data_IF_380364821444
#
_entry.id   IF_380364821444
#
_cell.length_a   1.000
_cell.length_b   1.000
_cell.length_c   1.000
_cell.angle_alpha   90.00
_cell.angle_beta   90.00
_cell.angle_gamma   90.00
#
_symmetry.space_group_name_H-M   'P 1'
#
loop_
_entity.id
_entity.type
_entity.pdbx_description
1 polymer ?
#
# COMPACT_ATOMS: atom_id res chain seq x y z
N UNK A 1 54.93 -34.05 -48.92
CA UNK A 1 55.81 -33.05 -49.38
C UNK A 1 54.64 -31.81 -50.08
N UNK A 2 54.28 -30.80 -49.14
CA UNK A 2 55.32 -29.98 -48.71
C UNK A 2 54.24 -29.25 -47.58
N UNK A 3 54.81 -29.02 -46.53
CA UNK A 3 53.90 -27.80 -45.43
C UNK A 3 53.67 -26.58 -45.84
N UNK A 4 52.57 -25.79 -45.43
CA UNK A 4 52.81 -24.14 -45.16
C UNK A 4 51.77 -23.89 -44.03
N UNK A 5 52.35 -23.35 -43.17
CA UNK A 5 51.53 -22.21 -42.41
C UNK A 5 50.86 -21.24 -42.95
N UNK A 6 50.27 -20.49 -41.44
CA UNK A 6 49.94 -19.33 -41.14
C UNK A 6 48.91 -18.74 -42.10
N UNK A 7 47.69 -17.99 -41.47
CA UNK A 7 48.03 -17.07 -40.18
C UNK A 7 46.40 -17.21 -39.52
N UNK A 8 46.84 -16.67 -38.51
CA UNK A 8 45.79 -16.54 -37.26
C UNK A 8 44.99 -15.16 -37.81
N UNK A 9 43.62 -15.01 -37.58
CA UNK A 9 42.81 -14.11 -36.85
C UNK A 9 41.82 -14.89 -36.11
N UNK A 10 42.10 -14.38 -34.98
CA UNK A 10 41.20 -14.16 -33.77
C UNK A 10 40.12 -13.09 -34.09
N UNK A 11 38.78 -12.81 -35.10
CA UNK A 11 37.89 -12.14 -34.77
C UNK A 11 37.27 -11.98 -33.07
N UNK A 12 38.30 -11.53 -32.53
CA UNK A 12 37.32 -11.48 -30.91
C UNK A 12 36.09 -10.09 -30.99
N UNK A 13 35.17 -11.05 -31.14
CA UNK A 13 33.95 -10.35 -31.05
C UNK A 13 33.76 -9.57 -30.03
N UNK A 14 34.19 -8.26 -30.14
CA UNK A 14 34.58 -7.17 -28.57
C UNK A 14 32.28 -7.56 -28.38
N UNK A 15 32.18 -8.13 -27.31
CA UNK A 15 30.37 -7.95 -27.10
C UNK A 15 30.82 -6.51 -26.02
N UNK A 16 30.22 -5.90 -26.55
CA UNK A 16 29.91 -4.13 -25.95
C UNK A 16 28.79 -4.21 -25.26
N UNK A 17 29.25 -5.02 -23.41
CA UNK A 17 28.20 -5.02 -22.87
C UNK A 17 27.76 -3.19 -22.17
N UNK A 18 27.30 -2.89 -23.12
CA UNK A 18 26.31 -1.57 -22.36
C UNK A 18 25.72 -1.75 -20.98
N UNK A 19 26.37 -1.59 -20.09
CA UNK A 19 25.53 -2.17 -18.39
C UNK A 19 24.38 -0.71 -18.81
N UNK A 20 23.45 -0.70 -19.20
CA UNK A 20 22.02 -0.41 -18.66
C UNK A 20 21.84 0.32 -17.42
N UNK A 21 22.34 0.78 -16.66
CA UNK A 21 22.70 1.30 -15.73
C UNK A 21 21.70 2.34 -15.21
N UNK A 22 20.12 1.88 -15.60
CA UNK A 22 19.08 2.97 -15.21
C UNK A 22 19.07 3.81 -14.28
N UNK A 23 19.05 5.30 -13.75
CA UNK A 23 19.49 5.74 -12.70
C UNK A 23 17.64 5.83 -11.73
N UNK A 24 17.61 4.94 -10.44
CA UNK A 24 16.56 4.49 -10.01
C UNK A 24 16.30 6.56 -9.76
N UNK A 25 15.39 6.80 -10.35
CA UNK A 25 14.49 8.31 -10.39
C UNK A 25 13.33 8.13 -8.29
N UNK A 26 14.13 8.52 -7.33
CA UNK A 26 13.15 8.56 -6.91
C UNK A 26 12.48 10.13 -7.31
N UNK A 27 11.20 9.95 -7.33
CA UNK A 27 10.26 11.34 -7.50
C UNK A 27 10.13 11.85 -5.99
N UNK A 28 10.24 13.43 -6.11
CA UNK A 28 10.44 13.77 -4.55
C UNK A 28 9.29 13.44 -3.76
N UNK A 29 9.60 13.28 -2.81
CA UNK A 29 8.16 12.47 -1.64
C UNK A 29 8.15 11.32 -1.92
N UNK A 30 8.60 10.19 -2.12
CA UNK A 30 8.45 9.05 -2.05
C UNK A 30 9.34 8.63 -1.46
N UNK A 31 8.88 7.78 -0.28
CA UNK A 31 9.90 7.19 0.48
C UNK A 31 9.53 5.73 0.35
N UNK A 32 8.81 5.06 -0.44
CA UNK A 32 8.84 3.48 -0.88
C UNK A 32 7.89 3.45 -1.65
N UNK A 33 8.48 2.35 -2.84
CA UNK A 33 7.51 2.28 -4.16
C UNK A 33 6.21 1.35 -3.64
N UNK A 34 5.11 0.99 -4.00
CA UNK A 34 4.31 0.31 -4.12
C UNK A 34 4.64 -1.05 -4.28
N UNK A 35 5.31 -2.01 -5.55
CA UNK A 35 6.05 -3.07 -5.26
C UNK A 35 7.04 -3.49 -4.21
N UNK A 36 7.76 -2.48 -3.56
CA UNK A 36 8.39 -2.80 -2.85
C UNK A 36 7.49 -2.90 -1.55
N UNK A 37 6.84 -1.86 -1.28
CA UNK A 37 5.41 -2.43 0.05
C UNK A 37 5.03 -3.81 0.07
N UNK A 38 4.34 -4.29 -1.24
CA UNK A 38 4.04 -5.81 -1.32
C UNK A 38 5.24 -6.38 -0.82
N UNK A 39 6.31 -6.60 -1.43
CA UNK A 39 7.67 -7.14 -1.23
C UNK A 39 7.52 -7.22 0.12
N UNK A 40 7.91 -6.29 0.73
CA UNK A 40 8.40 -6.24 2.34
C UNK A 40 7.19 -7.11 2.87
N UNK A 41 6.09 -6.59 2.94
CA UNK A 41 5.18 -6.82 3.69
C UNK A 41 4.87 -8.77 3.44
N UNK A 42 4.57 -9.30 2.39
CA UNK A 42 4.83 -10.77 1.87
C UNK A 42 5.93 -11.62 1.96
N UNK A 43 6.97 -10.86 2.80
CA UNK A 43 8.05 -12.11 2.05
C UNK A 43 8.05 -12.89 2.92
N UNK A 44 8.69 -14.03 2.22
CA UNK A 44 9.33 -14.62 1.16
C UNK A 44 8.10 -14.79 -0.05
N UNK A 45 7.12 -14.74 0.17
CA UNK A 45 6.18 -15.05 -0.70
C UNK A 45 5.84 -13.55 -1.20
N UNK A 46 5.44 -14.01 -2.98
CA UNK A 46 4.92 -13.08 -3.67
C UNK A 46 3.49 -13.42 -4.05
N UNK A 47 2.49 -12.49 -3.84
CA UNK A 47 1.10 -12.84 -4.13
C UNK A 47 1.00 -12.52 -4.96
N UNK A 48 -0.13 -12.74 -6.15
CA UNK A 48 -0.61 -11.84 -6.88
C UNK A 48 -1.52 -11.01 -6.66
N UNK A 49 -1.56 -9.79 -7.46
CA UNK A 49 -2.41 -8.71 -7.09
C UNK A 49 -3.85 -9.05 -7.16
N UNK A 50 -4.78 -8.70 -6.59
CA UNK A 50 -6.12 -9.42 -6.61
C UNK A 50 -7.04 -7.71 -6.38
N UNK A 51 -8.07 -7.87 -7.40
CA UNK A 51 -9.05 -6.37 -7.54
C UNK A 51 -10.47 -6.33 -7.04
N UNK A 52 -10.55 -5.98 -6.21
CA UNK A 52 -12.30 -5.34 -5.76
C UNK A 52 -12.57 -4.19 -6.65
N UNK A 53 -14.02 -4.75 -7.26
CA UNK A 53 -14.64 -3.70 -7.55
C UNK A 53 -15.14 -3.12 -6.86
N UNK A 54 -15.55 -1.51 -7.46
CA UNK A 54 -16.46 -0.41 -6.96
C UNK A 54 -17.69 -0.23 -7.20
N UNK A 55 -18.55 -1.58 -6.56
CA UNK A 55 -20.22 -1.20 -6.66
C UNK A 55 -20.64 0.24 -6.17
N UNK A 56 -21.90 0.07 -6.69
CA UNK A 56 -22.64 1.29 -6.48
C UNK A 56 -22.46 1.38 -4.41
N UNK A 57 -23.05 0.70 -3.71
CA UNK A 57 -23.08 0.35 -2.31
C UNK A 57 -21.34 0.79 -2.11
N UNK A 58 -20.57 -0.21 -2.23
CA UNK A 58 -19.30 -0.17 -1.81
C UNK A 58 -18.84 1.28 -2.01
N UNK A 59 -19.17 2.12 -3.35
CA UNK A 59 -18.97 3.55 -3.19
C UNK A 59 -19.59 4.16 -2.18
N UNK A 60 -20.71 4.09 -2.23
CA UNK A 60 -21.35 4.78 -1.23
C UNK A 60 -20.96 5.21 0.44
N UNK A 61 -20.30 3.79 0.64
CA UNK A 61 -19.79 3.12 2.30
C UNK A 61 -18.43 4.04 2.29
N UNK A 62 -17.71 4.09 1.17
CA UNK A 62 -16.54 4.61 1.33
C UNK A 62 -16.64 6.06 0.75
N UNK A 63 -17.81 6.77 0.61
CA UNK A 63 -18.06 8.18 0.79
C UNK A 63 -18.19 8.70 1.73
N UNK A 64 -18.83 8.10 2.47
CA UNK A 64 -19.13 8.18 4.05
C UNK A 64 -18.01 8.20 4.69
N UNK A 65 -17.17 7.08 4.45
CA UNK A 65 -16.07 7.01 5.59
C UNK A 65 -15.03 8.27 5.46
N UNK A 66 -14.53 8.52 3.74
CA UNK A 66 -13.72 9.62 3.28
C UNK A 66 -14.52 10.66 3.42
N UNK A 67 -15.79 11.42 3.42
CA UNK A 67 -16.10 12.53 3.60
C UNK A 67 -16.58 12.92 2.10
N UNK A 68 -16.49 12.41 1.21
CA UNK A 68 -16.38 12.77 -0.23
C UNK A 68 -16.55 11.62 -0.98
N UNK A 69 -16.66 12.06 -2.81
CA UNK A 69 -17.10 10.81 -3.48
C UNK A 69 -15.79 9.96 -4.02
N UNK A 70 -15.91 8.90 -3.90
CA UNK A 70 -14.90 8.14 -4.55
C UNK A 70 -14.94 7.54 -5.95
N UNK A 71 -13.97 7.96 -7.00
CA UNK A 71 -14.10 7.49 -8.07
C UNK A 71 -13.50 6.61 -8.38
N UNK A 72 -13.95 5.79 -9.45
CA UNK A 72 -12.47 4.92 -9.89
C UNK A 72 -13.64 3.20 -10.28
N UNK A 73 -13.51 2.49 -11.04
CA UNK A 73 -13.75 1.60 -10.68
C UNK A 73 -13.79 0.13 -10.31
N UNK A 74 -12.47 0.25 -9.69
CA UNK A 74 -11.86 -1.25 -9.03
C UNK A 74 -10.15 -0.25 -8.08
N UNK A 75 -10.23 -1.03 -7.01
CA UNK A 75 -9.23 -1.09 -5.90
C UNK A 75 -8.59 -2.28 -6.33
N UNK A 76 -6.97 -2.08 -6.48
CA UNK A 76 -6.39 -3.26 -6.41
C UNK A 76 -5.16 -3.44 -4.72
N UNK A 77 -5.22 -4.49 -4.34
CA UNK A 77 -4.41 -5.22 -3.03
C UNK A 77 -3.62 -6.55 -3.37
N UNK A 78 -2.95 -6.83 -2.61
CA UNK A 78 -2.51 -8.38 -2.51
C UNK A 78 -3.13 -8.64 -0.75
N UNK A 79 -3.30 -10.07 -0.90
CA UNK A 79 -3.42 -10.66 -0.34
C UNK A 79 -2.74 -12.33 -0.20
N UNK A 80 -2.60 -12.78 0.55
CA UNK A 80 -1.99 -14.34 1.68
C UNK A 80 -2.54 -14.95 3.05
N UNK A 81 -3.15 -15.72 2.68
CA UNK A 81 -3.97 -16.53 4.55
C UNK A 81 -4.57 -15.47 5.23
N UNK A 82 -5.75 -14.79 4.64
CA UNK A 82 -6.58 -13.96 5.26
C UNK A 82 -5.63 -12.38 5.33
N UNK A 83 -4.48 -12.20 5.22
CA UNK A 83 -3.66 -11.07 5.38
C UNK A 83 -4.05 -10.06 4.44
N UNK A 84 -4.05 -8.88 4.22
CA UNK A 84 -4.74 -7.97 2.93
C UNK A 84 -3.52 -6.85 2.91
N UNK A 85 -2.90 -6.47 2.21
CA UNK A 85 -2.43 -5.06 1.61
C UNK A 85 -2.68 -4.24 0.92
N UNK A 86 -3.24 -2.95 1.23
CA UNK A 86 -3.41 -1.98 0.44
C UNK A 86 -2.85 -0.80 -0.08
N UNK A 87 -2.78 0.13 -0.88
CA UNK A 87 -2.36 1.33 -0.93
C UNK A 87 -3.45 2.00 -1.56
N UNK A 88 -3.79 3.24 -1.04
CA UNK A 88 -4.60 4.05 -0.98
C UNK A 88 -3.93 5.38 -1.05
N UNK A 89 -5.10 6.71 -1.44
CA UNK A 89 -4.32 7.71 -1.35
C UNK A 89 -5.86 8.58 -0.72
N UNK A 90 -5.29 9.30 0.07
CA UNK A 90 -6.05 10.86 0.39
C UNK A 90 -5.39 11.88 0.08
N UNK A 91 -6.46 13.13 0.04
CA UNK A 91 -5.86 14.33 -0.24
C UNK A 91 -5.23 14.48 1.76
N UNK A 92 -4.23 15.37 1.95
CA UNK A 92 -3.80 16.21 2.95
C UNK A 92 -4.38 17.31 3.10
N UNK A 93 -3.90 18.61 3.25
CA UNK A 93 -4.00 20.03 2.74
C UNK A 93 -4.51 20.22 1.08
N UNK A 94 -3.52 19.78 0.60
CA UNK A 94 -3.54 19.65 -0.86
C UNK A 94 -3.20 19.23 -1.49
N UNK A 95 -2.21 17.87 -1.59
CA UNK A 95 -1.45 16.74 -2.59
C UNK A 95 -1.83 15.74 -2.07
N UNK A 96 -1.99 14.74 -3.06
CA UNK A 96 -2.62 13.25 -2.05
C UNK A 96 -1.31 12.94 -1.35
N UNK A 97 -1.51 12.03 -0.38
CA UNK A 97 -0.95 11.19 0.87
C UNK A 97 -0.76 10.17 0.04
N UNK A 98 0.04 8.82 -0.56
CA UNK A 98 0.10 7.49 -0.53
C UNK A 98 0.54 6.36 0.12
N UNK A 99 -0.48 5.92 0.66
CA UNK A 99 -0.51 5.21 2.46
C UNK A 99 -0.95 3.70 2.09
N UNK A 100 0.41 2.75 2.43
CA UNK A 100 0.08 1.62 2.78
C UNK A 100 -0.85 1.53 3.87
N UNK A 101 -1.53 0.36 3.80
CA UNK A 101 -2.47 -0.15 5.47
C UNK A 101 -2.20 -1.66 5.11
N UNK A 102 -1.96 -2.47 6.07
CA UNK A 102 -1.45 -3.64 6.07
C UNK A 102 -2.69 -4.80 6.83
N UNK A 103 -3.62 -4.64 6.86
CA UNK A 103 -4.65 -5.75 7.96
C UNK A 103 -4.54 -7.44 8.15
N UNK A 104 -4.50 -7.24 9.49
CA UNK A 104 -4.17 -9.19 9.39
C UNK A 104 -5.30 -9.83 10.65
N UNK A 105 -6.26 -10.75 10.50
CA UNK A 105 -7.22 -11.14 11.61
C UNK A 105 -8.28 -9.72 11.70
N UNK A 106 -8.49 -9.00 10.71
CA UNK A 106 -9.68 -7.76 10.80
C UNK A 106 -9.13 -6.69 11.75
N UNK A 107 -7.85 -6.81 12.15
CA UNK A 107 -7.03 -5.33 13.16
C UNK A 107 -6.26 -5.03 11.68
N UNK A 108 -5.78 -3.55 12.16
CA UNK A 108 -4.17 -3.16 11.40
C UNK A 108 -3.23 -3.61 12.40
N UNK A 109 -2.72 -4.37 11.46
CA UNK A 109 -0.62 -4.74 11.25
C UNK A 109 0.11 -4.16 10.96
N UNK A 110 0.00 -2.73 9.99
CA UNK A 110 1.04 -1.95 9.92
C UNK A 110 0.21 -1.08 9.33
N UNK A 111 0.56 0.69 9.29
CA UNK A 111 0.24 1.65 8.80
C UNK A 111 1.60 2.17 7.94
N UNK A 112 1.80 2.44 7.08
CA UNK A 112 3.17 3.23 6.58
C UNK A 112 2.69 4.40 5.27
N UNK A 113 3.45 5.88 5.69
CA UNK A 113 3.19 6.56 4.42
C UNK A 113 4.33 6.45 3.48
N UNK A 114 4.49 6.23 1.73
CA UNK A 114 4.75 5.73 0.97
C UNK A 114 5.27 6.75 -0.10
N UNK A 115 4.15 7.99 0.02
CA UNK A 115 4.30 9.11 -0.73
C UNK A 115 4.09 10.22 0.17
N UNK A 116 4.58 11.14 0.43
CA UNK A 116 4.03 12.51 0.76
C UNK A 116 4.52 14.02 0.32
N UNK A 117 4.02 14.53 -0.33
CA UNK A 117 4.11 15.35 -0.91
C UNK A 117 3.68 17.02 -0.77
N UNK A 118 3.44 17.25 0.25
CA UNK A 118 3.24 18.48 0.81
C UNK A 118 4.24 19.14 1.84
N UNK A 119 4.34 20.64 1.99
CA UNK A 119 5.46 20.99 2.52
C UNK A 119 5.43 21.04 4.18
N UNK A 120 3.96 20.84 5.07
CA UNK A 120 4.06 20.47 6.30
C UNK A 120 2.95 19.34 6.45
N UNK A 121 3.21 18.68 7.86
CA UNK A 121 2.40 17.66 7.93
C UNK A 121 3.38 16.14 7.46
N UNK A 122 4.43 16.49 7.02
CA UNK A 122 4.95 15.05 6.90
C UNK A 122 5.71 14.27 7.93
N UNK A 123 5.21 14.64 9.52
CA UNK A 123 5.76 13.76 10.34
C UNK A 123 4.74 12.85 10.68
N UNK A 124 3.50 12.54 9.95
CA UNK A 124 2.93 11.57 10.29
C UNK A 124 3.46 10.04 9.67
N UNK A 125 4.94 10.61 9.14
CA UNK A 125 5.49 9.14 8.05
C UNK A 125 6.25 8.41 9.30
N UNK A 126 6.44 9.27 10.49
CA UNK A 126 7.19 8.44 11.65
C UNK A 126 6.83 7.16 11.87
N UNK A 127 7.66 5.97 12.17
CA UNK A 127 6.88 4.55 12.37
C UNK A 127 6.55 4.79 13.73
N UNK A 128 7.01 5.78 14.68
CA UNK A 128 6.72 5.95 16.06
C UNK A 128 4.98 6.09 16.28
N UNK A 129 4.84 7.12 15.24
CA UNK A 129 3.68 7.83 14.98
C UNK A 129 2.81 6.64 14.76
N UNK A 130 3.06 6.25 13.31
CA UNK A 130 2.41 5.45 12.88
C UNK A 130 1.94 3.86 13.79
N UNK A 131 2.68 3.23 14.49
CA UNK A 131 2.31 2.35 15.50
C UNK A 131 1.00 2.80 16.70
N UNK A 132 0.34 3.53 16.55
CA UNK A 132 -0.84 4.01 17.03
C UNK A 132 -1.84 3.34 16.88
N UNK A 133 -1.79 2.83 14.97
CA UNK A 133 -3.08 2.29 14.72
C UNK A 133 -2.91 0.79 14.52
N UNK A 134 -1.53 0.41 15.11
CA UNK A 134 -1.84 -1.54 15.66
C UNK A 134 -2.61 -1.90 16.20
N UNK A 135 -3.72 -2.84 15.83
CA UNK A 135 -4.57 -3.63 16.60
C UNK A 135 -5.66 -2.52 16.48
N UNK A 136 -6.02 -1.70 15.30
CA UNK A 136 -7.13 -1.03 15.22
C UNK A 136 -8.11 -1.75 14.82
N UNK A 137 -9.44 -2.21 14.87
CA UNK A 137 -10.49 -2.14 14.01
C UNK A 137 -11.62 -1.31 13.70
N UNK A 138 -12.56 -2.14 12.97
CA UNK A 138 -13.25 -0.61 12.34
C UNK A 138 -14.48 -1.37 13.32
N UNK A 139 -15.25 -0.13 14.02
CA UNK A 139 -16.46 -0.16 14.50
C UNK A 139 -17.81 0.11 13.34
N UNK A 140 -18.67 -0.30 14.29
CA UNK A 140 -20.51 -0.45 13.28
C UNK A 140 -20.52 1.08 12.39
N UNK A 141 -20.15 1.65 13.04
CA UNK A 141 -19.60 3.29 12.62
C UNK A 141 -19.30 3.75 11.58
N UNK A 142 -18.34 2.65 11.22
CA UNK A 142 -16.97 3.10 10.14
C UNK A 142 -15.92 4.43 10.26
N UNK A 143 -16.00 3.91 11.78
CA UNK A 143 -14.43 4.54 12.39
C UNK A 143 -13.63 3.17 12.87
N UNK A 144 -12.46 4.09 12.74
CA UNK A 144 -11.58 3.18 14.26
C UNK A 144 -12.34 3.20 14.94
N UNK A 145 -11.15 2.50 16.38
CA UNK A 145 -12.07 1.84 17.47
C UNK A 145 -11.38 2.91 18.56
N UNK A 146 -10.04 3.03 17.96
CA UNK A 146 -8.79 4.01 18.67
C UNK A 146 -8.54 5.18 18.18
N UNK A 147 -8.78 6.18 19.02
CA UNK A 147 -8.16 7.52 19.17
C UNK A 147 -6.66 7.45 18.73
N UNK A 148 -6.26 8.27 18.37
CA UNK A 148 -5.20 8.40 17.40
C UNK A 148 -5.02 9.55 17.75
N UNK A 149 -3.26 10.27 18.26
CA UNK A 149 -3.11 11.01 19.08
C UNK A 149 -2.85 11.98 17.62
N UNK A 150 -3.05 13.99 17.68
CA UNK A 150 -2.81 14.80 16.58
C UNK A 150 -1.04 14.88 16.72
N UNK A 151 -0.81 15.70 15.32
CA UNK A 151 0.42 15.94 15.34
C UNK A 151 -0.15 17.39 15.75
N UNK A 152 0.94 18.56 16.00
CA UNK A 152 1.02 19.69 16.04
C UNK A 152 0.82 20.13 14.42
N UNK A 153 0.01 21.12 13.80
CA UNK A 153 0.09 21.58 12.15
C UNK A 153 0.04 20.69 11.20
N UNK A 154 -0.65 19.60 11.43
CA UNK A 154 -0.45 18.42 10.83
C UNK A 154 -1.64 17.70 10.73
N UNK A 155 -2.95 18.32 11.21
CA UNK A 155 -4.38 18.02 12.05
C UNK A 155 -5.23 16.90 10.23
N UNK A 156 -5.07 18.13 9.07
CA UNK A 156 -5.22 17.24 7.59
C UNK A 156 -4.63 16.06 7.76
N UNK A 157 -3.33 16.15 7.52
CA UNK A 157 -2.50 14.37 7.20
C UNK A 157 -3.25 13.53 8.00
N UNK A 158 -3.14 13.67 9.76
CA UNK A 158 -3.71 12.83 10.39
C UNK A 158 -4.92 12.55 10.31
N UNK A 159 -5.80 13.28 9.85
CA UNK A 159 -7.07 13.05 9.21
C UNK A 159 -7.27 11.98 8.12
N UNK A 160 -6.21 12.68 6.92
CA UNK A 160 -6.45 11.76 5.75
C UNK A 160 -5.74 10.22 6.37
N UNK A 161 -4.81 10.00 7.20
CA UNK A 161 -4.24 8.69 7.49
C UNK A 161 -5.54 7.70 7.87
N UNK A 162 -6.22 8.56 9.20
CA UNK A 162 -7.21 7.75 9.74
C UNK A 162 -8.63 7.62 8.91
N UNK A 163 -8.99 8.13 7.62
CA UNK A 163 -9.61 7.69 6.58
C UNK A 163 -9.18 6.85 6.18
N UNK A 164 -8.30 6.56 5.73
CA UNK A 164 -7.26 5.77 4.76
C UNK A 164 -7.42 4.38 5.43
N UNK A 165 -6.96 4.11 6.82
CA UNK A 165 -7.07 2.98 7.82
C UNK A 165 -8.16 2.85 7.88
N UNK A 166 -9.55 3.47 8.09
CA UNK A 166 -10.96 2.93 7.96
C UNK A 166 -11.27 2.71 6.94
N UNK A 167 -11.06 2.92 5.82
CA UNK A 167 -11.35 2.79 4.56
C UNK A 167 -10.95 0.92 4.01
N UNK A 168 -9.32 0.49 4.33
CA UNK A 168 -8.54 -0.40 4.22
C UNK A 168 -9.45 -1.52 5.17
N UNK A 169 -9.95 -0.98 6.37
CA UNK A 169 -10.55 -2.63 7.40
C UNK A 169 -11.62 -2.65 6.32
N UNK A 170 -12.57 -1.42 5.81
CA UNK A 170 -13.75 -1.75 5.23
C UNK A 170 -13.63 -2.35 4.03
N UNK A 171 -12.34 -2.16 3.30
CA UNK A 171 -12.44 -3.23 2.14
C UNK A 171 -11.74 -4.16 2.37
N UNK A 172 -10.85 -4.35 3.87
CA UNK A 172 -10.89 -6.22 4.04
C UNK A 172 -11.74 -6.79 4.75
N UNK A 173 -12.74 -6.17 5.32
CA UNK A 173 -14.22 -6.87 5.66
C UNK A 173 -14.75 -7.56 4.29
N UNK A 174 -14.89 -6.82 2.98
CA UNK A 174 -15.81 -6.71 2.39
C UNK A 174 -14.88 -8.48 1.57
N UNK A 175 -13.47 -8.59 1.57
CA UNK A 175 -12.91 -9.53 0.83
C UNK A 175 -12.41 -10.82 1.97
N UNK A 176 -12.19 -10.57 3.26
CA UNK A 176 -12.75 -11.39 3.85
C UNK A 176 -14.12 -11.05 5.13
N UNK A 177 -14.73 -11.54 4.62
CA UNK A 177 -16.19 -11.79 5.70
C UNK A 177 -15.55 -12.61 7.04
N UNK A 178 -15.78 -11.60 7.96
CA UNK A 178 -16.13 -12.48 9.72
C UNK A 178 -16.89 -14.00 9.34
N UNK A 179 -16.49 -15.17 9.35
CA UNK A 179 -17.86 -16.29 9.29
C UNK A 179 -18.09 -16.20 10.79
N UNK A 180 -19.42 -15.39 10.89
CA UNK A 180 -20.38 -15.17 11.46
C UNK A 180 -20.18 -17.17 11.91
N UNK A 181 -19.36 -17.58 13.34
CA UNK A 181 -20.25 -18.52 13.81
C UNK A 181 -21.64 -18.40 14.37
N UNK A 182 -22.36 -18.75 13.81
CA UNK A 182 -23.97 -19.13 13.96
C UNK A 182 -23.69 -20.63 14.85
N UNK A 183 -23.79 -20.05 16.26
CA UNK A 183 -23.83 -20.84 17.37
C UNK A 183 -25.75 -20.65 17.36
N UNK A 184 -26.30 -22.34 16.44
CA UNK A 184 -27.21 -22.69 17.17
C UNK A 184 -26.70 -23.01 18.33
N UNK A 185 -28.03 -22.19 19.75
CA UNK A 185 -28.25 -23.80 20.34
C UNK A 185 -29.58 -23.26 21.25
N UNK A 186 -30.60 -24.63 20.61
CA UNK A 186 -31.65 -24.30 21.04
C UNK A 186 -31.84 -23.99 22.50
#
# INVERSE_FOLDING_TARGET
MFNSAYNRIFFVGLLATTLLASPLLTAKGVYQSGPDFFAEVFTPHKPQPKVLWMTADIRQQAEKILDRPVVGLRVRYHQLDGKTAWILEEIGKEMPITIGVVINQHKIAKVKILAYRESRGGEVRYPAYMAQYEGAVLTDQRKLDKSIDGITGATLSVWAVNKVAALALYYHGLVNPVESTNGQSK
#
